data_IF_520020061158
#
_entry.id   IF_520020061158
#
_cell.length_a   1.000
_cell.length_b   1.000
_cell.length_c   1.000
_cell.angle_alpha   90.00
_cell.angle_beta   90.00
_cell.angle_gamma   90.00
#
_symmetry.space_group_name_H-M   'P 1'
#
loop_
_entity.id
_entity.type
_entity.pdbx_description
1 polymer ?
#
# COMPACT_ATOMS: atom_id res chain seq x y z
N UNK A 1 -28.43 -45.62 -11.38
CA UNK A 1 -28.37 -44.45 -12.32
C UNK A 1 -29.47 -43.77 -12.09
N UNK A 2 -29.72 -41.92 -11.86
CA UNK A 2 -30.07 -41.30 -12.19
C UNK A 2 -29.30 -40.07 -12.45
N UNK A 3 -29.81 -38.77 -13.35
CA UNK A 3 -29.05 -37.54 -13.44
C UNK A 3 -29.16 -36.56 -12.64
N UNK A 4 -27.90 -36.20 -11.73
CA UNK A 4 -28.05 -35.04 -11.33
C UNK A 4 -28.88 -33.73 -12.19
N UNK A 5 -29.68 -33.17 -11.11
CA UNK A 5 -30.06 -31.56 -11.47
C UNK A 5 -28.85 -30.39 -10.97
N UNK A 6 -28.59 -29.81 -11.79
CA UNK A 6 -27.72 -28.69 -11.48
C UNK A 6 -28.61 -27.73 -11.00
N UNK A 7 -28.09 -27.29 -9.65
CA UNK A 7 -28.61 -26.00 -8.96
C UNK A 7 -27.73 -25.17 -9.81
N UNK A 8 -28.64 -24.28 -10.24
CA UNK A 8 -28.18 -22.90 -11.26
C UNK A 8 -27.63 -22.21 -9.65
N UNK A 9 -26.14 -21.63 -10.25
CA UNK A 9 -25.61 -20.71 -9.44
C UNK A 9 -26.23 -19.24 -9.04
N UNK A 10 -26.23 -19.19 -7.45
CA UNK A 10 -26.98 -17.34 -7.13
C UNK A 10 -25.74 -16.79 -7.63
N UNK A 11 -26.51 -15.35 -8.63
CA UNK A 11 -25.43 -14.29 -8.85
C UNK A 11 -25.66 -13.64 -7.75
N UNK A 12 -24.34 -13.41 -7.50
CA UNK A 12 -24.31 -12.12 -6.15
C UNK A 12 -24.60 -11.22 -7.15
N UNK A 13 -25.57 -10.63 -6.81
CA UNK A 13 -25.64 -8.82 -7.09
C UNK A 13 -24.99 -8.27 -6.67
N UNK A 14 -24.03 -7.41 -7.52
CA UNK A 14 -23.18 -6.29 -7.55
C UNK A 14 -23.93 -5.57 -6.69
N UNK A 15 -24.06 -5.13 -5.22
CA UNK A 15 -24.12 -4.04 -4.54
C UNK A 15 -22.98 -2.71 -4.84
N UNK A 16 -22.75 -2.38 -5.77
CA UNK A 16 -22.11 -0.95 -5.70
C UNK A 16 -22.37 0.09 -4.51
N UNK A 17 -21.65 0.28 -3.46
CA UNK A 17 -21.48 0.94 -2.59
C UNK A 17 -21.97 2.38 -3.40
N UNK A 18 -23.25 3.56 -2.26
CA UNK A 18 -23.38 4.31 -2.65
C UNK A 18 -22.24 5.19 -2.60
N UNK A 19 -22.27 6.20 -3.72
CA UNK A 19 -21.11 7.20 -3.95
C UNK A 19 -21.24 8.29 -2.43
N UNK A 20 -20.04 7.97 -1.80
CA UNK A 20 -19.52 9.14 -0.82
C UNK A 20 -20.25 10.76 -0.73
N UNK A 21 -21.05 11.21 0.21
CA UNK A 21 -21.26 12.64 -0.01
C UNK A 21 -20.14 13.65 -0.27
N UNK A 22 -20.34 14.58 -0.88
CA UNK A 22 -19.20 15.49 -2.14
C UNK A 22 -18.95 16.37 -0.91
N UNK A 23 -18.34 16.54 -0.29
CA UNK A 23 -17.81 17.28 0.67
C UNK A 23 -17.45 18.39 -0.49
N UNK A 24 -18.77 19.29 -0.60
CA UNK A 24 -18.26 20.66 -1.26
C UNK A 24 -17.11 21.31 -0.23
N UNK A 25 -16.03 21.78 -1.16
CA UNK A 25 -14.96 22.48 -0.03
C UNK A 25 -15.40 23.78 -0.54
N UNK A 26 -15.38 25.25 0.26
CA UNK A 26 -15.82 26.26 0.21
C UNK A 26 -14.21 26.25 0.01
N UNK A 27 -13.36 26.73 -1.34
CA UNK A 27 -12.55 27.57 -1.46
C UNK A 27 -12.62 29.24 -1.32
N UNK A 28 -12.17 29.40 -0.04
CA UNK A 28 -11.96 31.06 -0.24
C UNK A 28 -10.54 30.91 0.33
N UNK A 29 -9.88 31.21 -1.07
CA UNK A 29 -8.67 32.05 -1.57
C UNK A 29 -8.35 33.17 -0.90
N UNK A 30 -8.05 33.64 0.08
CA UNK A 30 -7.21 35.36 0.10
C UNK A 30 -6.46 35.20 1.27
N UNK A 31 -5.27 35.67 0.94
CA UNK A 31 -3.96 35.76 1.62
C UNK A 31 -3.93 37.38 2.44
N UNK A 32 -3.61 37.31 3.05
CA UNK A 32 -3.63 38.88 3.53
C UNK A 32 -2.25 38.96 4.86
N UNK A 33 -1.44 39.51 4.06
CA UNK A 33 0.06 39.76 4.71
C UNK A 33 -0.40 40.63 6.24
N UNK A 34 0.84 40.39 6.84
CA UNK A 34 1.09 41.05 8.27
C UNK A 34 1.19 42.40 8.38
N UNK A 35 0.74 43.08 9.70
CA UNK A 35 1.47 44.28 9.95
C UNK A 35 1.92 44.20 11.47
N UNK A 36 3.29 44.71 11.25
CA UNK A 36 3.51 44.42 12.72
C UNK A 36 3.56 45.50 12.80
N UNK A 37 3.04 46.74 13.92
CA UNK A 37 2.86 47.57 14.76
C UNK A 37 2.75 47.54 16.36
N UNK A 38 3.92 47.72 16.86
CA UNK A 38 4.23 47.91 18.23
C UNK A 38 3.52 47.86 19.06
N UNK A 39 3.59 47.28 20.51
CA UNK A 39 3.38 46.76 21.66
C UNK A 39 4.50 46.53 22.32
N UNK A 40 5.43 47.10 22.50
CA UNK A 40 7.03 46.80 23.67
C UNK A 40 5.83 45.81 24.65
N UNK A 41 6.45 44.32 24.66
CA UNK A 41 6.40 43.30 25.70
C UNK A 41 7.45 43.26 26.57
N UNK A 42 7.83 43.99 27.20
CA UNK A 42 8.58 43.43 28.50
C UNK A 42 7.77 43.11 29.77
N UNK A 43 7.65 41.72 29.24
CA UNK A 43 7.24 40.28 30.16
C UNK A 43 8.13 39.35 29.55
N UNK A 44 8.76 38.66 31.03
CA UNK A 44 9.35 37.39 30.22
C UNK A 44 8.72 36.28 30.04
N UNK A 45 9.08 35.62 28.61
CA UNK A 45 8.08 34.35 28.25
C UNK A 45 7.69 33.64 29.34
N UNK A 46 6.02 34.23 29.19
CA UNK A 46 5.51 32.75 29.84
C UNK A 46 5.66 31.34 29.45
N UNK A 47 6.14 30.76 30.31
CA UNK A 47 6.57 29.38 29.71
C UNK A 47 5.28 29.17 29.73
N UNK A 48 4.55 28.23 28.60
CA UNK A 48 2.96 27.98 28.66
C UNK A 48 3.31 26.38 29.79
N UNK A 49 2.20 26.40 30.57
CA UNK A 49 1.65 25.45 31.19
C UNK A 49 1.99 23.98 31.37
N UNK A 50 3.27 23.70 31.51
CA UNK A 50 3.07 22.36 31.97
C UNK A 50 2.17 21.04 31.02
N UNK A 51 2.79 20.15 30.43
CA UNK A 51 2.44 18.63 30.44
C UNK A 51 1.33 18.35 31.04
N UNK A 52 0.19 18.44 29.46
CA UNK A 52 -0.62 17.63 29.37
C UNK A 52 -0.93 16.08 31.31
N UNK A 53 -1.81 16.04 31.88
CA UNK A 53 -2.16 15.27 32.76
C UNK A 53 -2.14 13.90 32.10
N UNK A 54 -1.42 12.91 32.71
CA UNK A 54 -1.49 11.54 32.30
C UNK A 54 -2.63 11.15 32.14
N UNK A 55 -2.80 10.70 30.90
CA UNK A 55 -4.43 9.76 31.10
C UNK A 55 -4.56 8.87 31.99
N UNK A 56 -4.78 8.80 33.38
CA UNK A 56 -4.84 7.69 34.15
C UNK A 56 -6.00 6.89 33.80
N UNK A 57 -5.60 5.70 33.01
CA UNK A 57 -6.47 4.20 32.44
C UNK A 57 -7.30 3.52 33.61
N UNK A 58 -8.14 3.46 33.84
CA UNK A 58 -8.91 2.72 35.37
C UNK A 58 -8.40 1.34 35.06
N UNK A 59 -8.07 0.25 35.79
CA UNK A 59 -7.83 -0.86 35.48
C UNK A 59 -8.46 -1.66 34.71
N UNK A 60 -9.51 -1.67 34.98
CA UNK A 60 -10.36 -2.41 33.81
C UNK A 60 -10.44 -2.54 32.31
N UNK A 61 -10.04 -1.27 32.18
CA UNK A 61 -9.95 -0.50 30.70
C UNK A 61 -8.84 -0.86 30.19
N UNK A 62 -7.39 -1.20 30.86
CA UNK A 62 -6.00 -1.42 31.08
C UNK A 62 -6.14 -2.80 30.43
N UNK A 63 -7.10 -3.67 31.28
CA UNK A 63 -7.05 -4.95 31.06
C UNK A 63 -7.71 -5.65 29.84
N UNK A 64 -8.58 -4.44 29.35
CA UNK A 64 -9.64 -4.56 28.20
C UNK A 64 -8.72 -4.13 27.11
N UNK A 65 -7.77 -3.23 27.01
CA UNK A 65 -7.21 -2.59 25.89
C UNK A 65 -5.66 -3.89 26.08
N UNK A 66 -5.46 -4.74 26.44
CA UNK A 66 -4.08 -5.16 26.82
C UNK A 66 -4.88 -7.02 25.62
N UNK A 67 -6.21 -6.81 26.31
CA UNK A 67 -6.99 -8.43 25.34
C UNK A 67 -6.75 -8.07 23.95
N UNK A 68 -7.81 -6.85 23.65
CA UNK A 68 -7.85 -6.21 22.62
C UNK A 68 -6.46 -6.08 21.49
N UNK A 69 -5.15 -5.72 22.36
CA UNK A 69 -3.88 -5.99 21.60
C UNK A 69 -3.87 -7.13 21.32
N UNK A 70 -3.82 -8.36 22.57
CA UNK A 70 -3.51 -9.94 21.86
C UNK A 70 -4.30 -9.92 20.59
N UNK A 71 -4.98 -10.32 21.13
CA UNK A 71 -6.11 -10.55 19.67
C UNK A 71 -5.97 -10.01 18.61
N UNK A 72 -5.72 -8.80 18.49
CA UNK A 72 -5.02 -7.95 17.46
C UNK A 72 -3.60 -8.86 16.71
N UNK A 73 -3.04 -8.64 17.50
CA UNK A 73 -1.78 -9.64 17.40
C UNK A 73 -1.55 -10.98 17.00
N UNK A 74 -2.70 -11.61 17.50
CA UNK A 74 -2.86 -12.94 17.25
C UNK A 74 -3.58 -13.42 15.94
N UNK A 75 -3.96 -12.52 15.83
CA UNK A 75 -5.31 -12.45 14.68
C UNK A 75 -4.19 -11.81 13.28
N UNK A 76 -3.67 -10.83 13.20
CA UNK A 76 -2.67 -10.61 12.40
C UNK A 76 -1.57 -11.65 11.84
N UNK A 77 -0.84 -11.96 13.18
CA UNK A 77 0.12 -13.57 12.82
C UNK A 77 -0.55 -14.85 12.03
N UNK A 78 -1.99 -15.25 12.40
CA UNK A 78 -2.80 -15.98 11.79
C UNK A 78 -3.57 -15.83 10.26
N UNK A 79 -3.47 -14.70 9.91
CA UNK A 79 -3.66 -14.21 8.60
C UNK A 79 -2.27 -14.49 8.08
N UNK A 80 -1.13 -13.70 8.69
CA UNK A 80 0.13 -13.81 7.87
C UNK A 80 0.82 -15.73 7.47
N UNK A 81 0.63 -16.08 8.53
CA UNK A 81 0.64 -17.78 8.07
C UNK A 81 -0.37 -18.40 7.28
N UNK A 82 -1.54 -17.74 7.29
CA UNK A 82 -2.72 -18.10 6.55
C UNK A 82 -2.13 -17.78 4.96
N UNK A 83 -1.96 -16.61 4.52
CA UNK A 83 -1.24 -16.49 3.42
C UNK A 83 0.11 -17.08 3.09
N UNK A 84 0.66 -17.59 3.98
CA UNK A 84 2.06 -18.24 3.20
C UNK A 84 1.40 -19.45 3.12
N UNK A 85 0.97 -20.33 3.86
CA UNK A 85 -0.26 -21.36 3.19
C UNK A 85 -1.01 -21.36 2.01
N UNK A 86 -1.44 -20.16 1.99
CA UNK A 86 -2.05 -20.26 0.38
C UNK A 86 -1.00 -20.02 -0.91
N UNK A 87 -0.22 -19.16 -0.99
CA UNK A 87 1.05 -19.24 -1.52
C UNK A 87 1.91 -20.21 -1.96
N UNK A 88 2.04 -21.00 -0.87
CA UNK A 88 2.84 -22.48 -1.46
C UNK A 88 1.79 -23.71 -2.32
N UNK A 89 0.20 -23.02 -1.51
CA UNK A 89 -0.26 -24.12 -2.83
C UNK A 89 -0.44 -23.78 -4.08
N UNK A 90 -0.98 -22.15 -3.66
CA UNK A 90 -0.57 -21.76 -5.27
C UNK A 90 0.88 -21.93 -6.27
N UNK A 91 1.88 -21.93 -5.57
CA UNK A 91 2.87 -22.09 -6.09
C UNK A 91 2.99 -24.10 -6.87
N UNK A 92 2.40 -24.70 -6.07
CA UNK A 92 2.12 -26.04 -5.88
C UNK A 92 1.33 -26.26 -6.89
N UNK A 93 0.21 -25.85 -7.11
CA UNK A 93 -1.01 -25.74 -8.38
C UNK A 93 0.16 -25.20 -9.37
N UNK A 94 0.94 -24.25 -9.80
CA UNK A 94 1.50 -23.39 -10.75
C UNK A 94 2.77 -24.90 -11.32
N UNK A 95 3.41 -25.30 -10.30
CA UNK A 95 3.86 -26.33 -10.40
C UNK A 95 3.54 -27.44 -11.52
N UNK A 96 2.19 -28.44 -10.72
CA UNK A 96 1.36 -28.95 -11.44
C UNK A 96 1.44 -28.74 -12.76
N UNK A 97 0.77 -27.63 -13.27
CA UNK A 97 0.05 -27.05 -14.14
C UNK A 97 1.14 -27.04 -15.42
N UNK A 98 2.32 -26.80 -14.77
CA UNK A 98 3.90 -26.43 -15.84
C UNK A 98 3.90 -27.90 -16.18
N UNK A 99 4.21 -28.68 -15.57
CA UNK A 99 4.06 -30.20 -15.39
C UNK A 99 3.60 -30.65 -16.50
N UNK A 100 1.99 -30.78 -16.04
CA UNK A 100 1.19 -31.39 -17.12
C UNK A 100 1.58 -30.36 -18.61
N UNK A 101 1.68 -29.34 -18.86
CA UNK A 101 2.11 -28.67 -20.08
C UNK A 101 3.41 -29.12 -20.77
N UNK A 102 4.65 -29.38 -19.76
CA UNK A 102 5.76 -29.95 -20.60
C UNK A 102 5.26 -31.37 -20.66
N UNK A 103 4.60 -32.42 -20.03
CA UNK A 103 4.36 -33.19 -20.76
C UNK A 103 3.35 -33.42 -21.89
N UNK A 104 2.59 -32.50 -22.03
CA UNK A 104 1.44 -32.72 -23.03
C UNK A 104 2.23 -31.52 -24.82
N UNK A 105 3.75 -31.08 -24.35
CA UNK A 105 4.33 -30.52 -25.40
C UNK A 105 3.56 -28.83 -24.86
N UNK A 106 2.97 -28.38 -24.36
CA UNK A 106 2.22 -27.23 -24.84
C UNK A 106 2.70 -26.04 -24.00
N UNK A 107 4.01 -25.95 -23.75
CA UNK A 107 4.63 -24.70 -22.72
C UNK A 107 4.92 -24.28 -24.37
N UNK A 108 4.51 -22.84 -24.39
CA UNK A 108 5.05 -21.92 -25.46
C UNK A 108 6.98 -21.57 -25.31
N UNK A 109 7.41 -21.69 -26.46
CA UNK A 109 8.30 -21.66 -26.37
C UNK A 109 8.80 -20.47 -25.78
N UNK A 110 10.11 -20.44 -25.02
CA UNK A 110 10.89 -19.59 -24.44
C UNK A 110 11.13 -18.08 -25.52
N UNK A 111 10.78 -16.79 -24.95
CA UNK A 111 11.01 -15.88 -25.33
C UNK A 111 12.45 -15.91 -25.49
N UNK A 112 12.93 -15.20 -27.13
CA UNK A 112 14.37 -14.88 -27.25
C UNK A 112 14.66 -14.33 -26.83
N UNK A 113 16.05 -14.83 -25.87
CA UNK A 113 16.72 -14.00 -25.09
C UNK A 113 17.55 -12.75 -25.80
N UNK A 114 16.82 -12.06 -25.51
CA UNK A 114 17.46 -10.26 -26.33
C UNK A 114 19.14 -10.25 -25.62
N UNK A 115 19.64 -11.06 -26.45
CA UNK A 115 20.90 -10.53 -26.60
C UNK A 115 21.64 -8.84 -26.50
N UNK A 116 22.18 -8.45 -25.58
CA UNK A 116 21.86 -6.99 -25.17
C UNK A 116 22.54 -6.41 -26.28
N UNK A 117 21.93 -5.49 -26.76
CA UNK A 117 22.26 -4.60 -27.88
C UNK A 117 23.42 -3.92 -27.27
N UNK A 118 24.89 -4.14 -27.53
CA UNK A 118 25.66 -3.31 -27.37
C UNK A 118 25.36 -2.38 -27.78
N UNK A 119 24.75 -0.67 -27.44
CA UNK A 119 24.89 0.49 -27.40
C UNK A 119 26.07 0.88 -27.05
N UNK A 120 27.38 1.19 -27.43
CA UNK A 120 28.55 1.43 -26.96
C UNK A 120 27.77 2.94 -25.82
N UNK A 121 28.28 3.05 -24.65
CA UNK A 121 27.76 4.06 -23.84
C UNK A 121 28.60 5.39 -24.32
N UNK A 122 28.29 5.98 -25.08
CA UNK A 122 28.96 7.46 -25.48
C UNK A 122 28.16 8.19 -24.11
N UNK A 123 28.76 8.21 -23.13
CA UNK A 123 28.71 9.84 -22.09
C UNK A 123 30.16 10.38 -22.02
N UNK A 124 30.44 11.25 -21.83
CA UNK A 124 30.16 12.58 -21.57
C UNK A 124 30.99 13.62 -22.14
N UNK A 125 30.91 14.59 -22.41
CA UNK A 125 31.74 15.95 -22.58
C UNK A 125 32.71 16.05 -23.18
N UNK A 126 32.87 16.26 -24.28
CA UNK A 126 33.92 17.13 -25.31
C UNK A 126 33.32 18.23 -26.24
N UNK A 127 33.74 19.56 -26.14
CA UNK A 127 33.29 20.04 -26.91
C UNK A 127 34.10 19.84 -28.60
N UNK A 128 33.65 20.31 -29.70
CA UNK A 128 34.52 20.02 -30.56
C UNK A 128 35.43 20.75 -31.31
N UNK A 129 36.57 20.72 -31.30
CA UNK A 129 37.79 20.64 -31.60
C UNK A 129 37.74 21.70 -32.94
N UNK A 130 38.08 22.95 -32.89
CA UNK A 130 38.02 23.95 -34.47
C UNK A 130 39.03 23.19 -35.27
N UNK A 131 39.39 23.27 -36.30
CA UNK A 131 40.24 22.38 -37.65
C UNK A 131 41.22 23.90 -37.81
N UNK A 132 42.12 24.45 -37.06
CA UNK A 132 43.53 25.12 -37.15
C UNK A 132 43.53 24.20 -39.08
N UNK A 133 43.34 24.56 -40.00
CA UNK A 133 44.31 24.97 -40.79
C UNK A 133 43.32 25.55 -42.31
#
# INVERSE_FOLDING_TARGET
MAPSAFLRTSEPREVLPPPLPSISAPSTSTPSEPVPEAASSDTPPAVPPTSEPPITIPGAEYRALLVSFQTLTTTQMTIMERMDHFQLRQDQQTLILREIQQHLGLLPPAPPVAVPSSVPAEDPSYPPEEPTT
#
